data_IF_832098250000
#
_entry.id   IF_832098250000
#
_cell.length_a   1.000
_cell.length_b   1.000
_cell.length_c   1.000
_cell.angle_alpha   90.00
_cell.angle_beta   90.00
_cell.angle_gamma   90.00
#
_symmetry.space_group_name_H-M   'P 1'
#
loop_
_entity.id
_entity.type
_entity.pdbx_description
1 polymer ?
#
# COMPACT_ATOMS: atom_id res chain seq x y z
N UNK A 1 16.44 2.01 0.06
CA UNK A 1 17.26 2.71 -0.83
C UNK A 1 16.22 3.70 -2.04
N UNK A 2 14.74 3.25 -1.79
CA UNK A 2 14.02 3.97 -3.00
C UNK A 2 13.02 4.84 -2.71
N UNK A 3 12.60 5.88 -1.90
CA UNK A 3 12.10 6.41 -1.72
C UNK A 3 12.59 7.90 -1.09
N UNK A 4 13.20 8.50 -2.03
CA UNK A 4 14.12 10.02 -1.94
C UNK A 4 13.41 11.16 -2.97
N UNK A 5 13.24 10.23 -4.06
CA UNK A 5 12.86 11.21 -5.09
C UNK A 5 11.08 12.19 -5.38
N UNK A 6 10.53 12.06 -4.05
CA UNK A 6 9.16 12.74 -4.12
C UNK A 6 8.92 13.71 -2.85
N UNK A 7 9.95 13.84 -2.35
CA UNK A 7 10.01 15.27 -1.10
C UNK A 7 10.81 16.39 -1.33
N UNK A 8 9.67 17.29 -2.00
CA UNK A 8 10.02 18.75 -1.98
C UNK A 8 9.02 19.38 -1.09
N UNK A 9 9.72 20.06 -0.55
CA UNK A 9 8.87 20.79 0.41
C UNK A 9 7.76 21.63 0.69
N UNK A 10 6.81 21.97 0.80
CA UNK A 10 6.09 22.86 0.03
C UNK A 10 5.78 24.12 0.51
N UNK A 11 5.88 25.48 -0.25
CA UNK A 11 5.84 26.97 0.66
C UNK A 11 4.31 27.13 1.59
N UNK A 12 4.53 27.89 2.42
CA UNK A 12 3.19 28.39 3.09
C UNK A 12 2.06 28.92 2.60
N UNK A 13 0.91 28.43 2.89
CA UNK A 13 -0.41 29.02 1.95
C UNK A 13 -0.63 30.49 1.69
N UNK A 14 -1.28 29.96 0.47
CA UNK A 14 -2.02 30.68 0.03
C UNK A 14 -4.04 30.54 0.00
N UNK A 15 -4.91 30.97 0.72
CA UNK A 15 -5.95 30.72 0.27
C UNK A 15 -6.54 30.93 -1.35
N UNK A 16 -7.20 30.01 -1.91
CA UNK A 16 -8.31 29.82 -2.87
C UNK A 16 -8.54 28.84 -3.61
N UNK A 17 -10.30 28.66 -3.11
CA UNK A 17 -11.10 28.23 -4.06
C UNK A 17 -11.27 26.38 -4.38
N UNK A 18 -11.96 25.60 -3.86
CA UNK A 18 -12.32 24.41 -4.85
C UNK A 18 -12.85 24.53 -5.60
N UNK A 19 -11.46 24.38 -6.59
CA UNK A 19 -11.79 24.29 -8.22
C UNK A 19 -11.82 22.70 -8.33
N UNK A 20 -12.91 22.43 -9.02
CA UNK A 20 -12.98 20.94 -9.28
C UNK A 20 -12.24 20.47 -10.28
N UNK A 21 -11.99 18.92 -10.44
CA UNK A 21 -10.85 18.49 -11.58
C UNK A 21 -12.19 18.74 -12.75
N UNK A 22 -11.45 19.43 -13.88
CA UNK A 22 -11.70 18.70 -14.97
C UNK A 22 -11.32 17.78 -16.02
N UNK A 23 -12.25 17.41 -16.71
CA UNK A 23 -11.77 16.09 -17.67
C UNK A 23 -10.51 16.59 -18.45
N UNK A 24 -9.62 16.08 -18.61
CA UNK A 24 -8.38 16.45 -19.67
C UNK A 24 -8.80 16.64 -20.95
N UNK A 25 -10.21 15.47 -21.30
CA UNK A 25 -10.45 15.30 -22.93
C UNK A 25 -11.91 15.86 -23.15
N UNK A 26 -12.62 16.12 -22.38
CA UNK A 26 -14.01 17.29 -22.84
C UNK A 26 -14.36 18.54 -22.20
N UNK A 27 -13.49 18.85 -21.17
CA UNK A 27 -13.19 19.60 -19.76
C UNK A 27 -14.77 19.80 -19.23
N UNK A 28 -15.63 18.76 -19.05
CA UNK A 28 -16.36 18.45 -18.14
C UNK A 28 -16.11 18.00 -16.81
N UNK A 29 -16.17 18.83 -15.54
CA UNK A 29 -16.08 19.26 -14.22
C UNK A 29 -15.92 17.28 -13.63
N UNK A 30 -15.35 16.70 -13.07
CA UNK A 30 -15.20 15.35 -12.69
C UNK A 30 -15.18 16.08 -10.38
N UNK A 31 -16.42 14.74 -10.15
CA UNK A 31 -16.78 15.06 -8.75
C UNK A 31 -15.70 14.83 -8.35
N UNK A 32 -15.38 15.40 -6.90
CA UNK A 32 -14.72 15.19 -6.08
C UNK A 32 -14.18 13.92 -4.79
N UNK A 33 -14.90 13.11 -5.56
CA UNK A 33 -15.03 11.30 -4.70
C UNK A 33 -14.89 10.16 -5.49
N UNK A 34 -14.44 10.36 -6.38
CA UNK A 34 -14.23 8.57 -7.26
C UNK A 34 -12.67 8.27 -6.61
N UNK A 35 -12.85 7.29 -5.28
CA UNK A 35 -11.76 6.71 -5.23
C UNK A 35 -11.14 5.19 -6.20
N UNK A 36 -12.05 5.26 -7.00
CA UNK A 36 -12.12 3.98 -8.53
C UNK A 36 -11.77 4.84 -9.52
N UNK A 37 -11.83 3.64 -10.77
CA UNK A 37 -11.16 4.16 -12.04
C UNK A 37 -11.58 5.02 -12.34
N UNK A 38 -11.81 6.42 -12.39
CA UNK A 38 -10.78 7.40 -13.04
C UNK A 38 -11.48 7.61 -14.79
N UNK A 39 -12.54 6.95 -15.05
CA UNK A 39 -13.30 7.38 -16.35
C UNK A 39 -14.26 8.79 -15.85
N UNK A 40 -14.05 9.65 -17.40
CA UNK A 40 -15.07 10.61 -17.39
C UNK A 40 -16.52 10.06 -17.99
N UNK A 41 -17.60 10.70 -16.80
CA UNK A 41 -18.97 10.35 -17.37
C UNK A 41 -19.67 10.97 -18.59
N UNK A 42 -18.84 11.94 -18.66
CA UNK A 42 -19.23 12.61 -20.31
C UNK A 42 -18.37 11.89 -21.53
N UNK A 43 -17.72 11.81 -21.84
CA UNK A 43 -17.31 11.14 -22.60
C UNK A 43 -15.92 10.08 -22.87
N UNK A 44 -16.03 9.13 -21.41
CA UNK A 44 -15.68 7.97 -20.98
C UNK A 44 -13.69 7.49 -21.04
N UNK A 45 -13.23 8.50 -21.34
CA UNK A 45 -12.03 8.86 -21.14
C UNK A 45 -11.04 8.76 -20.25
N UNK A 46 -10.50 7.59 -20.00
CA UNK A 46 -9.36 7.27 -18.70
C UNK A 46 -8.63 8.90 -18.28
N UNK A 47 -9.18 9.12 -17.12
CA UNK A 47 -8.45 10.07 -16.66
C UNK A 47 -7.18 9.83 -15.69
N UNK A 48 -6.28 10.67 -15.25
CA UNK A 48 -4.90 10.40 -14.63
C UNK A 48 -4.99 9.98 -13.09
N UNK A 49 -4.44 9.27 -12.40
CA UNK A 49 -4.40 9.12 -11.06
C UNK A 49 -4.13 10.55 -10.43
N UNK A 50 -4.52 9.83 -8.99
CA UNK A 50 -4.77 11.24 -7.86
C UNK A 50 -3.55 11.01 -7.60
N UNK A 51 -2.79 12.14 -7.75
CA UNK A 51 -1.53 11.96 -7.27
C UNK A 51 -0.92 11.79 -5.72
N UNK A 52 -1.90 11.99 -4.83
CA UNK A 52 -1.96 11.63 -3.48
C UNK A 52 -3.23 10.55 -3.09
N UNK A 53 -3.50 9.55 -3.71
CA UNK A 53 -4.50 8.79 -3.77
C UNK A 53 -4.17 7.73 -2.80
N UNK A 54 -5.08 7.56 -1.75
CA UNK A 54 -4.75 6.11 -0.67
C UNK A 54 -4.75 4.96 -0.84
N UNK A 55 -3.81 4.01 -0.73
CA UNK A 55 -3.96 2.69 -1.49
C UNK A 55 -4.91 1.80 -1.52
N UNK A 56 -5.39 2.38 0.07
CA UNK A 56 -7.23 1.64 0.54
C UNK A 56 -7.81 2.30 -0.66
N UNK A 57 -8.20 3.66 -0.48
CA UNK A 57 -8.97 4.18 -1.80
C UNK A 57 -8.59 3.04 -3.09
N UNK A 58 -7.82 2.97 -3.32
CA UNK A 58 -7.11 2.72 -4.70
C UNK A 58 -7.88 0.99 -5.02
N UNK A 59 -7.69 0.50 -3.61
CA UNK A 59 -8.65 -1.05 -4.17
C UNK A 59 -9.84 -1.09 -3.72
N UNK A 60 -10.45 0.08 -3.02
CA UNK A 60 -11.95 0.10 -2.36
C UNK A 60 -11.89 -0.46 -1.32
N UNK A 61 -11.10 -0.66 -0.08
CA UNK A 61 -10.74 -1.27 0.80
C UNK A 61 -11.19 0.16 2.07
N UNK A 62 -11.93 -0.50 3.54
CA UNK A 62 -11.62 0.38 4.97
C UNK A 62 -9.82 0.21 4.57
N UNK A 63 -9.56 1.65 5.28
CA UNK A 63 -8.72 1.55 6.67
C UNK A 63 -8.52 0.68 7.53
N UNK A 64 -7.77 -0.05 7.20
CA UNK A 64 -7.82 -0.72 8.34
C UNK A 64 -6.43 -1.95 8.62
N UNK A 65 -5.85 -2.57 9.64
CA UNK A 65 -4.64 -3.51 9.24
C UNK A 65 -5.57 -4.60 9.59
N UNK A 66 -6.80 -4.79 9.73
CA UNK A 66 -7.29 -6.28 8.93
C UNK A 66 -8.38 -5.88 8.00
N UNK A 67 -7.30 -7.20 7.13
CA UNK A 67 -8.21 -6.80 5.57
C UNK A 67 -8.08 -8.15 4.92
N UNK A 68 -9.22 -8.30 4.36
CA UNK A 68 -9.75 -9.71 4.09
C UNK A 68 -8.34 -9.25 2.26
N UNK A 69 -7.93 -10.54 2.30
CA UNK A 69 -6.84 -10.88 1.40
C UNK A 69 -7.49 -11.40 0.10
N UNK A 70 -8.62 -12.16 0.15
CA UNK A 70 -9.57 -12.59 -0.83
C UNK A 70 -10.11 -11.31 -1.28
N UNK A 71 -10.98 -10.54 -0.59
CA UNK A 71 -11.63 -9.33 -1.23
C UNK A 71 -10.53 -8.82 -2.08
N UNK A 72 -9.42 -8.18 -1.04
CA UNK A 72 -8.23 -7.90 -2.17
C UNK A 72 -7.68 -8.21 -2.98
N UNK A 73 -7.17 -9.29 -3.21
CA UNK A 73 -7.27 -9.85 -4.72
C UNK A 73 -8.08 -9.57 -5.48
N UNK A 74 -9.26 -10.01 -5.04
CA UNK A 74 -10.75 -9.96 -6.41
C UNK A 74 -10.52 -8.84 -6.71
N UNK A 75 -10.09 -7.71 -5.75
CA UNK A 75 -10.65 -5.84 -6.55
C UNK A 75 -8.96 -5.87 -7.10
N UNK A 76 -7.96 -6.49 -6.51
CA UNK A 76 -6.53 -6.49 -7.50
C UNK A 76 -6.73 -6.47 -8.97
N UNK A 77 -7.42 -7.78 -8.75
CA UNK A 77 -7.65 -8.34 -10.23
C UNK A 77 -8.43 -8.08 -11.67
N UNK A 78 -9.69 -7.47 -10.62
CA UNK A 78 -10.62 -6.53 -11.25
C UNK A 78 -10.51 -5.27 -11.98
N UNK A 79 -9.57 -4.84 -11.28
CA UNK A 79 -9.00 -3.37 -11.38
C UNK A 79 -7.63 -3.76 -12.65
N UNK A 80 -7.05 -4.50 -12.40
CA UNK A 80 -5.93 -5.10 -13.62
C UNK A 80 -6.31 -5.17 -15.18
N UNK A 81 -7.44 -6.11 -14.88
CA UNK A 81 -8.23 -6.82 -16.34
C UNK A 81 -8.93 -4.98 -16.88
N UNK A 82 -9.36 -3.86 -16.50
CA UNK A 82 -9.92 -3.14 -16.31
C UNK A 82 -9.09 -1.87 -16.93
N UNK A 83 -7.62 -1.68 -16.37
CA UNK A 83 -7.00 -0.67 -16.62
C UNK A 83 -5.51 -1.09 -17.21
N UNK A 84 -5.38 -2.81 -17.77
CA UNK A 84 -3.91 -3.09 -18.34
C UNK A 84 -3.62 -1.86 -19.13
N UNK A 85 -2.11 -1.73 -19.40
CA UNK A 85 -1.76 -1.58 -20.81
C UNK A 85 -2.25 -2.06 -21.69
N UNK A 86 -1.84 -3.10 -22.13
CA UNK A 86 -2.48 -3.72 -23.19
C UNK A 86 -4.10 -3.83 -23.50
N UNK A 87 -4.85 -2.94 -22.97
CA UNK A 87 -6.23 -2.77 -23.21
C UNK A 87 -6.57 -1.20 -23.90
N UNK A 88 -5.08 -0.37 -23.64
CA UNK A 88 -5.00 0.88 -24.19
C UNK A 88 -4.15 1.20 -24.97
N UNK A 89 -3.28 -0.34 -26.09
CA UNK A 89 -2.53 -0.51 -26.77
C UNK A 89 -2.62 0.42 -27.73
N UNK A 90 -4.11 0.64 -28.29
CA UNK A 90 -4.73 1.02 -29.33
C UNK A 90 -5.37 2.88 -29.03
N UNK A 91 -5.28 3.07 -28.01
CA UNK A 91 -6.32 4.48 -27.40
C UNK A 91 -4.96 5.34 -27.62
N UNK A 92 -5.36 6.69 -27.41
CA UNK A 92 -4.53 7.97 -27.33
C UNK A 92 -3.42 7.78 -26.55
N UNK A 93 -2.57 8.88 -26.77
CA UNK A 93 -0.92 8.32 -26.18
C UNK A 93 -1.56 8.83 -24.55
N UNK A 94 -2.11 9.59 -24.38
CA UNK A 94 -2.73 10.13 -22.97
C UNK A 94 -3.08 9.32 -22.34
N UNK A 95 -3.99 8.42 -22.77
CA UNK A 95 -4.68 7.09 -21.96
C UNK A 95 -3.88 6.22 -21.64
N UNK A 96 -2.90 5.49 -22.83
CA UNK A 96 -1.50 4.71 -22.44
C UNK A 96 -0.84 5.02 -21.45
N UNK A 97 -0.74 6.48 -21.15
CA UNK A 97 0.18 6.82 -20.14
C UNK A 97 -0.79 7.21 -19.05
N UNK A 98 -1.78 6.87 -18.90
CA UNK A 98 -2.66 7.04 -17.35
C UNK A 98 -2.84 5.39 -17.39
N UNK A 99 -3.32 4.40 -18.41
CA UNK A 99 -3.54 3.12 -18.14
C UNK A 99 -2.08 2.90 -17.21
N UNK A 100 -0.72 3.09 -18.09
CA UNK A 100 0.66 2.72 -17.30
C UNK A 100 0.50 2.94 -15.78
N UNK A 101 0.22 4.55 -15.10
CA UNK A 101 0.20 4.91 -14.06
C UNK A 101 -0.93 4.38 -13.00
N UNK A 102 -1.49 3.93 -13.67
CA UNK A 102 -2.87 3.20 -12.91
C UNK A 102 -2.16 1.99 -12.41
N UNK A 103 -1.56 1.07 -14.11
CA UNK A 103 -1.22 0.17 -12.95
C UNK A 103 -0.40 -0.36 -12.38
N UNK A 104 0.61 0.86 -12.28
CA UNK A 104 2.07 1.03 -11.10
C UNK A 104 1.25 1.29 -9.82
N UNK A 105 -0.05 2.12 -10.27
CA UNK A 105 -0.56 2.31 -8.56
C UNK A 105 -1.11 0.85 -7.84
N UNK A 106 -1.75 0.68 -8.75
CA UNK A 106 -2.59 -1.11 -8.31
C UNK A 106 -1.46 -1.97 -7.63
N UNK A 107 -0.49 -2.02 -8.53
CA UNK A 107 0.98 -2.98 -8.43
C UNK A 107 0.95 -2.27 -6.69
N UNK A 108 1.51 -1.23 -6.57
CA UNK A 108 1.70 -0.45 -5.48
C UNK A 108 0.89 -0.73 -4.18
N UNK A 109 -0.50 -0.56 -4.38
CA UNK A 109 -1.68 -0.85 -3.37
C UNK A 109 -1.28 -2.14 -2.85
N UNK A 110 -1.67 -3.34 -3.83
CA UNK A 110 -1.39 -4.10 -3.70
C UNK A 110 -0.57 -4.53 -2.74
N UNK A 111 0.54 -4.51 -3.29
CA UNK A 111 2.16 -4.83 -2.84
C UNK A 111 2.03 -4.70 -1.18
N UNK A 112 1.76 -3.08 -0.84
CA UNK A 112 1.89 -2.72 0.15
C UNK A 112 0.45 -3.24 1.37
N UNK A 113 -0.63 -3.44 0.83
CA UNK A 113 -2.05 -3.72 1.64
C UNK A 113 -1.76 -5.27 1.39
N UNK A 114 -1.07 -6.33 0.93
CA UNK A 114 -0.97 -7.53 0.89
C UNK A 114 -0.24 -7.98 2.33
N UNK A 115 1.08 -7.42 2.46
CA UNK A 115 1.78 -7.77 3.54
C UNK A 115 1.39 -6.64 5.28
N UNK A 116 1.58 -7.54 6.07
CA UNK A 116 0.94 -7.44 7.19
C UNK A 116 1.66 -6.25 7.45
N UNK A 117 3.26 -6.34 7.78
CA UNK A 117 4.59 -5.59 7.74
C UNK A 117 4.25 -3.97 6.96
N UNK A 118 4.51 -4.45 6.01
CA UNK A 118 4.01 -3.21 5.12
C UNK A 118 2.84 -2.40 4.97
N UNK A 119 1.65 -2.94 5.26
CA UNK A 119 0.55 -2.23 5.77
C UNK A 119 0.59 -1.96 6.83
N UNK A 120 1.12 -2.03 7.85
CA UNK A 120 0.70 -2.04 9.37
C UNK A 120 1.88 -0.33 9.09
N UNK A 121 3.32 -0.24 8.36
CA UNK A 121 3.77 0.87 7.96
C UNK A 121 3.37 1.70 7.43
N UNK A 122 2.98 1.32 6.01
CA UNK A 122 1.58 2.50 5.68
C UNK A 122 0.94 3.38 6.39
N UNK A 123 0.08 2.05 7.59
CA UNK A 123 -0.93 3.08 8.07
C UNK A 123 -0.52 4.24 9.10
N UNK A 124 0.74 3.99 9.62
CA UNK A 124 1.81 4.55 10.53
C UNK A 124 2.02 6.20 9.33
N UNK A 125 2.25 5.87 8.60
CA UNK A 125 2.99 7.33 7.53
C UNK A 125 1.60 7.77 7.13
N UNK A 126 0.39 7.09 7.27
CA UNK A 126 -0.77 7.74 6.97
C UNK A 126 -1.13 9.01 8.27
N UNK A 127 -0.79 8.75 9.07
CA UNK A 127 -1.10 9.32 10.45
C UNK A 127 0.34 10.06 10.61
N UNK A 128 1.50 10.27 9.68
CA UNK A 128 2.71 11.00 10.07
C UNK A 128 3.72 10.62 11.15
N UNK A 129 3.54 9.36 11.18
CA UNK A 129 4.37 8.44 12.46
C UNK A 129 5.61 8.53 11.09
N UNK A 130 6.82 8.86 11.69
CA UNK A 130 8.04 8.43 11.10
C UNK A 130 8.48 7.10 12.04
N UNK A 131 8.70 6.65 11.23
CA UNK A 131 9.29 5.60 12.30
C UNK A 131 11.14 5.51 12.21
N UNK A 132 12.18 6.25 12.48
CA UNK A 132 12.76 6.51 13.10
C UNK A 132 13.53 4.17 12.30
N UNK A 133 14.74 4.46 11.40
CA UNK A 133 15.10 3.43 11.09
C UNK A 133 16.33 2.64 12.09
N UNK A 134 15.49 1.78 12.92
CA UNK A 134 15.56 1.16 14.01
C UNK A 134 16.74 0.59 14.18
N UNK A 135 17.52 1.32 15.08
CA UNK A 135 19.38 0.73 15.42
C UNK A 135 18.41 -0.13 16.60
N UNK A 136 19.64 -1.41 16.74
CA UNK A 136 19.69 -2.48 17.77
C UNK A 136 20.07 -1.92 18.55
N UNK A 137 20.05 -0.83 18.63
CA UNK A 137 20.44 0.48 20.45
C UNK A 137 19.25 0.58 21.06
N UNK A 138 18.11 0.35 20.03
CA UNK A 138 16.52 0.65 20.93
C UNK A 138 15.90 -0.31 20.91
N UNK A 139 16.27 -1.85 20.80
CA UNK A 139 15.77 -3.12 20.69
C UNK A 139 15.28 -2.99 22.25
N UNK A 140 14.32 -3.96 22.74
CA UNK A 140 14.06 -4.85 23.84
C UNK A 140 14.83 -6.12 24.19
N UNK A 141 15.95 -5.72 25.25
CA UNK A 141 16.43 -6.82 25.62
C UNK A 141 16.34 -8.37 25.09
N UNK A 142 15.63 -8.65 25.95
CA UNK A 142 14.35 -9.82 25.89
C UNK A 142 14.36 -10.80 23.90
N UNK A 143 13.74 -9.40 23.03
CA UNK A 143 13.86 -9.14 21.71
C UNK A 143 15.05 -9.61 20.92
N UNK A 144 16.27 -9.08 21.06
CA UNK A 144 17.73 -8.89 21.35
C UNK A 144 18.17 -10.56 20.99
N UNK A 145 18.11 -11.06 22.56
CA UNK A 145 18.43 -12.36 23.05
C UNK A 145 17.38 -13.34 22.21
N UNK A 146 16.30 -13.30 21.74
CA UNK A 146 15.75 -14.17 21.18
C UNK A 146 16.03 -13.98 19.34
N UNK A 147 16.02 -13.34 19.06
CA UNK A 147 17.11 -12.99 17.72
C UNK A 147 18.65 -13.82 17.50
N UNK A 148 19.48 -13.67 18.45
CA UNK A 148 20.58 -13.77 18.39
C UNK A 148 20.59 -15.30 18.40
N UNK A 149 19.74 -15.94 19.56
CA UNK A 149 19.34 -17.52 19.40
C UNK A 149 18.80 -18.50 18.30
N UNK A 150 17.80 -17.45 17.35
CA UNK A 150 17.52 -17.83 16.25
C UNK A 150 18.41 -18.20 15.34
N UNK A 151 19.59 -17.05 15.17
CA UNK A 151 20.83 -16.65 14.69
C UNK A 151 21.02 -17.77 14.39
N UNK A 152 22.08 -18.18 15.92
CA UNK A 152 22.47 -19.25 16.34
C UNK A 152 22.12 -21.23 15.71
N UNK A 153 20.71 -20.68 16.13
CA UNK A 153 20.39 -22.14 15.51
C UNK A 153 20.08 -22.51 14.32
N UNK A 154 20.08 -21.13 13.36
CA UNK A 154 20.09 -21.29 11.70
C UNK A 154 21.26 -21.49 11.51
N UNK A 155 22.52 -21.44 12.16
CA UNK A 155 24.08 -21.23 12.10
C UNK A 155 24.36 -22.88 12.30
N UNK A 156 23.78 -23.71 12.82
CA UNK A 156 23.84 -25.02 13.70
C UNK A 156 23.33 -25.64 12.18
N UNK A 157 22.03 -25.28 11.79
CA UNK A 157 21.24 -25.71 10.69
C UNK A 157 22.18 -26.68 9.90
N UNK A 158 22.05 -28.27 9.44
CA UNK A 158 22.74 -28.95 8.92
C UNK A 158 21.81 -30.25 8.24
N UNK A 159 20.53 -29.84 8.07
CA UNK A 159 19.62 -30.46 7.48
C UNK A 159 18.60 -29.74 6.64
N UNK A 160 17.94 -30.21 5.88
CA UNK A 160 16.65 -29.50 5.56
C UNK A 160 15.59 -29.70 6.37
N UNK A 161 15.43 -31.21 7.48
CA UNK A 161 14.80 -31.24 8.72
C UNK A 161 14.22 -30.16 9.48
N UNK A 162 16.31 -29.64 10.10
CA UNK A 162 16.61 -28.74 10.90
C UNK A 162 15.71 -27.22 10.51
N UNK A 163 15.77 -27.05 9.06
CA UNK A 163 16.02 -25.56 8.41
C UNK A 163 14.03 -25.25 7.98
N UNK A 164 13.72 -26.72 7.80
CA UNK A 164 11.84 -26.57 8.18
C UNK A 164 11.60 -26.88 9.39
N UNK A 165 12.15 -27.12 10.12
CA UNK A 165 11.56 -26.67 11.33
C UNK A 165 12.20 -25.37 11.89
N UNK A 166 13.09 -24.46 12.13
CA UNK A 166 13.22 -23.21 11.90
C UNK A 166 12.21 -22.43 11.10
N UNK A 167 11.93 -22.72 9.98
CA UNK A 167 10.85 -21.56 9.03
C UNK A 167 9.30 -21.66 10.06
N UNK A 168 9.02 -23.17 10.35
CA UNK A 168 7.77 -23.08 11.25
C UNK A 168 7.70 -22.52 12.23
N UNK A 169 8.53 -22.42 13.07
CA UNK A 169 9.24 -21.86 14.65
C UNK A 169 8.52 -20.36 14.07
N UNK A 170 9.52 -19.46 13.03
CA UNK A 170 9.53 -18.49 12.47
C UNK A 170 8.05 -18.01 11.94
N UNK A 171 7.55 -18.68 11.09
CA UNK A 171 6.56 -18.07 10.84
C UNK A 171 4.95 -18.24 11.94
N UNK A 172 5.20 -19.36 13.14
CA UNK A 172 4.36 -19.08 14.14
C UNK A 172 4.55 -17.83 15.10
N UNK A 173 6.03 -17.88 15.49
CA UNK A 173 6.22 -16.07 15.91
C UNK A 173 5.47 -14.70 15.21
N UNK A 174 5.57 -14.86 14.20
CA UNK A 174 5.48 -13.98 12.95
C UNK A 174 3.50 -13.73 13.07
N UNK A 175 3.40 -15.08 12.83
CA UNK A 175 1.38 -15.19 12.84
C UNK A 175 0.86 -14.64 14.56
N UNK A 176 1.99 -14.77 15.65
CA UNK A 176 1.16 -14.65 16.69
C UNK A 176 1.43 -12.79 16.78
N UNK A 177 2.72 -12.60 16.27
CA UNK A 177 2.77 -10.56 16.65
C UNK A 177 1.49 -10.29 15.51
N UNK A 178 1.56 -10.58 14.61
CA UNK A 178 0.38 -10.46 13.33
C UNK A 178 -1.17 -10.29 14.17
N UNK A 179 -1.41 -11.72 15.15
CA UNK A 179 -2.62 -11.55 15.50
C UNK A 179 -3.32 -10.43 17.51
N UNK A 180 -1.55 -10.40 17.31
CA UNK A 180 -1.33 -9.21 18.62
C UNK A 180 -1.80 -7.64 18.32
N UNK A 181 -1.09 -7.33 16.79
CA UNK A 181 -1.10 -6.23 16.37
C UNK A 181 -2.91 -5.81 15.90
N UNK A 182 -3.81 -6.71 15.52
CA UNK A 182 -4.84 -7.10 14.92
C UNK A 182 -6.10 -7.01 16.31
N UNK A 183 -5.38 -7.28 17.83
CA UNK A 183 -6.24 -7.40 18.70
C UNK A 183 -5.93 -5.97 19.48
N UNK A 184 -4.78 -5.74 19.58
CA UNK A 184 -4.47 -4.37 20.67
C UNK A 184 -4.85 -2.88 20.00
N UNK A 185 -5.47 -3.48 18.88
CA UNK A 185 -5.72 -1.75 17.94
C UNK A 185 -7.15 -2.19 17.11
N UNK A 186 -8.32 -1.72 17.89
CA UNK A 186 -9.50 -2.16 17.35
C UNK A 186 -9.57 -1.35 16.03
N UNK A 187 -10.29 -1.66 15.05
CA UNK A 187 -10.59 -0.90 13.68
C UNK A 187 -10.57 0.91 13.93
N UNK A 188 -11.76 1.53 14.35
CA UNK A 188 -11.39 2.49 14.62
C UNK A 188 -10.45 3.36 15.25
N UNK A 189 -9.29 2.51 15.85
CA UNK A 189 -7.67 3.26 16.21
C UNK A 189 -7.45 3.69 14.71
N UNK A 190 -7.14 3.02 13.79
CA UNK A 190 -6.82 3.45 12.42
C UNK A 190 -7.79 4.24 11.51
N UNK A 191 -8.78 4.63 11.77
CA UNK A 191 -9.74 5.49 10.96
C UNK A 191 -9.67 6.94 10.75
N UNK A 192 -8.46 7.79 12.14
CA UNK A 192 -8.40 9.01 12.08
C UNK A 192 -6.91 9.42 11.70
#
# INVERSE_FOLDING_TARGET
>A
MWRRALRARAPRRARSQAAGRCCWSCGAPLGSGAAGPGFCPSCRALQPPEPRADLFGVLGCPRGFSVDLARLRQRFLALQRSLHPDRFSRRPQAERGFSEQHAALINLAYGTLRSPLSRGLYLLELRGVELAAGSDAEAEPGFLAEVLELNEQLAAADSEASLAGLERLLAAKQEALVQEMTFTRPEDSWAK
#
